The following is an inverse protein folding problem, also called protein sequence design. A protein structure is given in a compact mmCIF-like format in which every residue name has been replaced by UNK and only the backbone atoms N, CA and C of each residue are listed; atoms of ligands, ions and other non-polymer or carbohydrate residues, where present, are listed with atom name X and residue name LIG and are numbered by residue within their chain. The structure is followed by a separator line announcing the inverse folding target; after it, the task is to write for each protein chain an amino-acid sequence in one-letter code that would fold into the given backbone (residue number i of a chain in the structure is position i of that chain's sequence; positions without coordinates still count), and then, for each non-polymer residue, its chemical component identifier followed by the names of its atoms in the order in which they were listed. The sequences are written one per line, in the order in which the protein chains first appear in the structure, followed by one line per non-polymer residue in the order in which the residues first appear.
data_IF_722222461650
#
_entry.id   IF_722222461650
#
_cell.length_a   1.000
_cell.length_b   1.000
_cell.length_c   1.000
_cell.angle_alpha   90.00
_cell.angle_beta   90.00
_cell.angle_gamma   90.00
#
_symmetry.space_group_name_H-M   'P 1'
#
loop_
_entity.id
_entity.type
_entity.pdbx_description
1 polymer ?
#
# COMPACT_ATOMS: atom_id res chain seq x y z
N UNK A 1 -34.15 -1.59 30.45
CA UNK A 1 -33.85 -2.36 29.26
C UNK A 1 -32.91 -1.60 27.70
N UNK A 2 -32.01 -2.17 27.48
CA UNK A 2 -30.51 -1.09 27.01
C UNK A 2 -31.37 -1.53 25.53
N UNK A 3 -31.16 -0.05 24.17
CA UNK A 3 -30.99 -0.76 23.15
C UNK A 3 -29.87 0.30 22.66
N UNK A 4 -29.38 0.29 21.69
CA UNK A 4 -28.12 0.97 21.80
C UNK A 4 -27.81 1.90 20.12
N UNK A 5 -26.82 2.77 20.59
CA UNK A 5 -26.80 3.74 19.47
C UNK A 5 -26.31 3.14 18.40
N UNK A 6 -26.45 3.36 16.85
CA UNK A 6 -26.18 3.12 15.80
C UNK A 6 -25.49 4.47 15.28
N UNK A 7 -24.50 4.80 15.65
CA UNK A 7 -23.35 5.49 15.57
C UNK A 7 -23.33 5.47 14.12
N UNK A 8 -23.92 6.26 13.21
CA UNK A 8 -23.64 6.17 11.67
C UNK A 8 -22.17 7.28 11.30
N UNK A 9 -20.83 6.34 11.46
CA UNK A 9 -19.77 7.12 11.20
C UNK A 9 -19.79 7.11 9.82
N UNK A 10 -20.39 8.09 9.26
CA UNK A 10 -19.76 8.54 8.06
C UNK A 10 -18.21 8.79 7.93
N UNK A 11 -17.49 7.93 7.08
CA UNK A 11 -15.82 8.32 7.42
C UNK A 11 -16.23 8.98 6.17
N UNK A 12 -15.58 10.33 6.05
CA UNK A 12 -15.15 11.03 4.90
C UNK A 12 -14.21 10.65 4.89
N UNK A 13 -14.28 10.35 3.57
CA UNK A 13 -13.39 10.30 2.35
C UNK A 13 -12.29 11.12 2.30
N UNK A 14 -11.45 11.89 2.91
CA UNK A 14 -10.68 12.86 2.60
C UNK A 14 -9.53 11.82 2.23
N UNK A 15 -9.81 12.08 0.55
CA UNK A 15 -8.17 12.11 -0.24
C UNK A 15 -7.64 13.03 0.51
N UNK A 16 -6.63 12.33 0.89
CA UNK A 16 -5.26 13.00 2.13
C UNK A 16 -3.89 12.74 0.70
N UNK A 17 -3.65 14.17 0.04
CA UNK A 17 -2.58 13.99 -0.59
C UNK A 17 -1.62 13.34 -0.34
N UNK A 18 -0.86 12.26 -0.42
CA UNK A 18 0.68 11.96 0.14
C UNK A 18 1.45 13.10 -0.44
N UNK A 19 1.24 14.15 1.16
CA UNK A 19 2.83 14.99 1.37
C UNK A 19 3.07 14.91 2.56
N UNK A 20 3.58 13.65 2.63
CA UNK A 20 4.91 13.47 3.36
C UNK A 20 5.77 14.11 3.00
N UNK A 21 6.63 15.04 3.94
CA UNK A 21 7.41 15.81 3.00
C UNK A 21 8.58 14.54 3.65
N UNK A 22 10.03 14.88 2.77
CA UNK A 22 11.01 13.86 3.07
C UNK A 22 11.87 13.67 4.32
N UNK A 23 11.08 14.48 5.52
CA UNK A 23 11.55 14.25 6.81
C UNK A 23 10.79 13.33 7.84
N UNK A 24 9.60 12.51 7.18
CA UNK A 24 9.25 11.72 8.32
C UNK A 24 10.24 10.39 8.83
N UNK A 25 9.89 9.55 9.87
CA UNK A 25 10.08 8.56 10.61
C UNK A 25 10.56 7.16 9.31
N UNK A 26 11.95 7.09 9.36
CA UNK A 26 12.38 5.68 8.23
C UNK A 26 10.64 4.86 8.50
N UNK A 27 10.29 4.25 7.25
CA UNK A 27 9.53 3.03 7.40
C UNK A 27 10.01 2.02 7.96
N UNK A 28 9.07 0.90 8.66
CA UNK A 28 9.20 -0.02 8.70
C UNK A 28 9.60 -1.10 8.11
N UNK A 29 10.61 -2.32 8.05
CA UNK A 29 10.54 -3.01 6.56
C UNK A 29 8.97 -3.53 6.55
N UNK A 30 8.36 -3.90 7.24
CA UNK A 30 6.73 -4.41 6.71
C UNK A 30 6.10 -3.23 5.92
N UNK A 31 6.20 -2.13 6.49
CA UNK A 31 5.33 -0.90 5.75
C UNK A 31 5.96 -0.34 4.95
N UNK A 32 7.48 -0.97 4.63
CA UNK A 32 8.28 -0.69 3.34
C UNK A 32 7.42 -1.81 2.11
N UNK A 33 7.52 -2.92 2.59
CA UNK A 33 6.85 -3.96 1.75
C UNK A 33 5.27 -3.69 1.55
N UNK A 34 4.50 -3.54 2.10
CA UNK A 34 3.00 -3.69 1.84
C UNK A 34 2.72 -1.83 0.61
N UNK A 35 3.93 -1.17 1.13
CA UNK A 35 3.42 0.03 0.63
C UNK A 35 3.82 -0.04 -1.10
N UNK A 36 4.97 -0.86 -1.38
CA UNK A 36 5.62 -1.17 -3.00
C UNK A 36 4.45 -2.39 -3.02
N UNK A 37 3.96 -3.17 -2.27
CA UNK A 37 2.95 -4.44 -3.12
C UNK A 37 1.92 -3.44 -3.39
N UNK A 38 1.19 -2.19 -2.55
CA UNK A 38 0.26 -1.19 -3.30
C UNK A 38 0.55 -0.79 -4.41
N UNK A 39 1.74 -0.03 -4.50
CA UNK A 39 2.02 0.64 -5.63
C UNK A 39 2.13 -0.12 -6.32
N UNK A 40 2.56 -1.47 -7.27
CA UNK A 40 3.30 -2.26 -7.84
C UNK A 40 1.29 -2.38 -8.40
N UNK A 41 0.53 -3.11 -7.27
CA UNK A 41 -0.92 -3.24 -8.03
C UNK A 41 -1.19 -2.50 -8.72
N UNK A 42 -1.15 -0.83 -8.05
CA UNK A 42 -1.45 0.76 -8.85
C UNK A 42 -0.60 0.51 -10.45
N UNK A 43 0.22 0.47 -10.27
CA UNK A 43 1.23 -0.10 -11.34
C UNK A 43 0.23 -0.36 -12.61
N UNK A 44 0.35 -1.80 -12.26
CA UNK A 44 -0.33 -3.15 -13.08
C UNK A 44 -2.15 -2.15 -13.28
N UNK A 45 -2.31 -1.58 -12.55
CA UNK A 45 -4.13 -1.01 -12.96
C UNK A 45 -4.02 0.91 -13.98
N UNK A 46 -2.85 0.61 -14.43
CA UNK A 46 -2.57 2.23 -14.74
C UNK A 46 -3.07 3.11 -14.17
N UNK A 47 -2.52 3.54 -12.82
CA UNK A 47 -2.84 4.63 -12.27
C UNK A 47 -1.31 5.47 -12.24
N UNK A 48 -1.04 6.32 -12.43
CA UNK A 48 -0.16 7.56 -12.31
C UNK A 48 0.77 7.53 -11.11
N UNK A 49 1.65 6.53 -11.00
CA UNK A 49 2.40 6.28 -9.81
C UNK A 49 3.88 6.81 -9.88
N UNK A 50 4.53 7.73 -10.28
CA UNK A 50 5.71 8.27 -10.65
C UNK A 50 6.17 9.28 -8.96
N UNK A 51 5.07 9.30 -8.48
CA UNK A 51 5.67 10.38 -7.07
C UNK A 51 5.85 9.01 -6.03
N UNK A 52 4.88 8.04 -5.97
CA UNK A 52 4.91 7.27 -4.76
C UNK A 52 6.01 6.02 -5.20
N UNK A 53 6.66 5.73 -6.32
CA UNK A 53 7.63 5.34 -6.74
C UNK A 53 9.05 6.04 -6.54
N UNK A 54 9.08 7.31 -6.38
CA UNK A 54 10.04 8.09 -6.46
C UNK A 54 10.44 8.19 -4.77
N UNK A 55 9.64 8.50 -3.93
CA UNK A 55 9.23 8.43 -2.61
C UNK A 55 10.01 6.67 -1.74
N UNK A 56 9.42 5.38 -2.78
CA UNK A 56 9.79 3.86 -2.17
C UNK A 56 11.08 3.77 -2.57
N UNK A 57 11.66 4.57 -3.72
CA UNK A 57 13.21 4.47 -4.27
C UNK A 57 14.13 5.31 -3.31
N UNK A 58 13.47 6.33 -2.77
CA UNK A 58 14.36 7.02 -1.41
C UNK A 58 14.53 5.99 -0.38
N UNK A 59 13.18 5.68 0.16
CA UNK A 59 13.07 4.51 1.43
C UNK A 59 13.96 3.31 0.81
N UNK A 60 14.00 2.85 -0.22
CA UNK A 60 14.80 1.33 -0.17
C UNK A 60 16.25 1.94 -0.11
N UNK A 61 17.07 2.95 0.11
CA UNK A 61 18.26 2.89 0.37
C UNK A 61 18.52 3.18 1.55
N UNK A 62 17.34 3.03 2.58
CA UNK A 62 17.61 2.93 3.96
C UNK A 62 17.39 1.72 4.28
N UNK A 63 16.69 0.77 3.47
CA UNK A 63 16.17 -0.66 3.71
C UNK A 63 17.86 -1.83 3.51
N UNK A 64 17.46 -2.74 4.35
CA UNK A 64 18.34 -3.71 4.30
C UNK A 64 18.15 -4.38 2.65
N UNK A 65 19.88 -4.87 2.47
CA UNK A 65 19.39 -5.31 0.78
C UNK A 65 18.28 -6.54 0.98
N UNK A 66 18.44 -7.18 2.06
CA UNK A 66 17.35 -8.36 2.30
C UNK A 66 16.04 -8.12 1.76
N UNK A 67 16.04 -6.87 2.72
CA UNK A 67 14.49 -6.20 2.50
C UNK A 67 13.96 -5.87 1.05
N UNK A 68 15.20 -4.85 0.37
CA UNK A 68 14.64 -4.37 -0.66
C UNK A 68 14.45 -5.82 -2.25
N UNK A 69 15.79 -6.80 -1.92
CA UNK A 69 15.37 -7.89 -2.63
C UNK A 69 14.00 -8.47 -2.86
N UNK A 70 13.82 -8.46 -1.60
CA UNK A 70 12.01 -9.23 -1.00
C UNK A 70 11.00 -8.04 -2.00
N UNK A 71 11.26 -6.79 -1.71
CA UNK A 71 10.25 -5.92 -2.87
C UNK A 71 10.24 -6.16 -3.95
N UNK A 72 11.55 -6.45 -4.57
CA UNK A 72 11.86 -6.31 -6.07
C UNK A 72 11.15 -7.59 -6.65
N UNK A 73 11.14 -8.64 -6.08
CA UNK A 73 10.62 -10.03 -6.26
C UNK A 73 8.99 -9.87 -6.03
N UNK A 74 8.42 -9.01 -4.71
CA UNK A 74 6.94 -8.76 -4.87
C UNK A 74 6.35 -8.31 -5.81
N UNK A 75 7.38 -6.81 -6.48
CA UNK A 75 6.47 -6.59 -7.47
C UNK A 75 6.98 -7.14 -8.93
N UNK A 76 7.56 -8.14 -9.26
CA UNK A 76 7.78 -8.64 -10.30
C UNK A 76 6.81 -10.06 -10.16
N UNK A 77 6.83 -10.41 -9.23
CA UNK A 77 5.32 -11.62 -9.14
C UNK A 77 3.96 -10.60 -9.89
N UNK A 78 3.63 -9.78 -9.21
CA UNK A 78 2.58 -9.19 -9.40
C UNK A 78 2.42 -9.08 -10.64
N UNK A 79 3.44 -8.00 -11.54
CA UNK A 79 3.64 -8.04 -12.94
C UNK A 79 3.50 -9.37 -13.80
N UNK A 80 4.41 -10.08 -12.81
CA UNK A 80 4.17 -11.64 -13.99
C UNK A 80 2.48 -12.21 -13.77
N UNK A 81 1.51 -11.66 -12.55
CA UNK A 81 -0.06 -12.39 -12.51
C UNK A 81 -0.69 -11.14 -13.27
N UNK A 82 -0.36 -10.13 -13.20
CA UNK A 82 -0.86 -8.91 -14.19
C UNK A 82 -1.01 -9.25 -15.68
N UNK A 83 0.19 -9.89 -15.90
CA UNK A 83 0.30 -10.19 -17.89
C UNK A 83 -0.04 -11.54 -17.94
N UNK A 84 -0.42 -12.59 -17.01
CA UNK A 84 -0.89 -13.77 -17.37
C UNK A 84 -2.80 -13.38 -16.59
N UNK A 85 -3.26 -12.94 -16.31
CA UNK A 85 -4.36 -12.30 -16.44
C UNK A 85 -5.51 -12.26 -17.38
N UNK A 86 -5.74 -13.27 -17.82
CA UNK A 86 -6.24 -13.27 -18.87
C UNK A 86 -8.36 -13.03 -19.10
N UNK A 87 -8.18 -13.53 -18.07
CA UNK A 87 -10.15 -13.87 -17.68
C UNK A 87 -10.58 -12.81 -17.09
N UNK A 88 -11.78 -12.38 -17.43
CA UNK A 88 -12.71 -11.34 -16.68
C UNK A 88 -12.91 -11.53 -14.88
N UNK A 89 -12.54 -13.08 -14.52
CA UNK A 89 -12.27 -13.42 -13.26
C UNK A 89 -10.64 -13.25 -13.12
N UNK A 90 -9.92 -13.32 -13.21
CA UNK A 90 -8.55 -13.27 -13.29
C UNK A 90 -8.29 -11.77 -12.50
N UNK A 91 -8.79 -10.91 -13.51
CA UNK A 91 -8.74 -9.27 -13.49
C UNK A 91 -9.86 -9.44 -12.20
N UNK A 92 -10.72 -9.91 -12.17
CA UNK A 92 -11.41 -9.38 -10.49
C UNK A 92 -10.94 -9.92 -9.30
N UNK A 93 -10.13 -10.87 -9.63
CA UNK A 93 -9.02 -11.12 -8.43
C UNK A 93 -7.88 -10.31 -8.13
N UNK A 94 -7.56 -9.83 -9.76
CA UNK A 94 -6.47 -8.67 -9.04
C UNK A 94 -6.44 -7.60 -8.64
N UNK A 95 -7.93 -7.22 -8.72
CA UNK A 95 -8.64 -6.22 -8.39
C UNK A 95 -8.82 -6.40 -6.49
N UNK A 96 -9.43 -7.38 -6.13
CA UNK A 96 -9.18 -8.00 -4.95
C UNK A 96 -8.11 -7.73 -4.50
N UNK A 97 -6.87 -8.01 -4.94
CA UNK A 97 -5.82 -8.27 -4.15
C UNK A 97 -5.02 -6.70 -4.08
N UNK A 98 -5.57 -6.10 -4.71
CA UNK A 98 -5.16 -4.77 -4.76
C UNK A 98 -5.76 -4.23 -3.36
N UNK A 99 -7.34 -4.04 -3.52
CA UNK A 99 -7.90 -3.40 -2.68
C UNK A 99 -7.32 -3.99 -1.17
N UNK A 100 -6.95 -5.64 -0.87
CA UNK A 100 -6.51 -5.72 0.20
C UNK A 100 -4.84 -4.97 0.60
N UNK A 101 -3.68 -5.14 -0.78
CA UNK A 101 -2.90 -4.79 -0.46
C UNK A 101 -2.39 -3.68 0.20
N UNK A 102 -3.41 -2.83 -0.96
CA UNK A 102 -3.78 -1.17 0.21
C UNK A 102 -4.15 -0.82 1.33
N UNK A 103 -5.09 -1.36 1.64
CA UNK A 103 -5.55 -1.54 2.65
C UNK A 103 -4.89 -1.50 3.94
N UNK A 104 -4.00 -2.49 3.65
CA UNK A 104 -2.34 -2.80 4.66
C UNK A 104 -1.76 -2.15 4.73
N UNK A 105 -1.41 -1.37 3.71
CA UNK A 105 -0.35 -0.25 3.62
C UNK A 105 -0.75 0.73 4.56
N UNK A 106 -1.91 1.40 4.27
CA UNK A 106 -2.85 2.34 5.32
C UNK A 106 -2.76 1.90 6.74
N UNK A 107 -3.17 0.81 7.02
CA UNK A 107 -3.07 0.41 8.45
C UNK A 107 -1.21 0.07 8.95
N UNK A 108 -0.62 -0.33 8.26
CA UNK A 108 0.65 -0.20 8.66
C UNK A 108 1.82 1.35 8.69
N UNK A 109 0.83 2.18 8.19
CA UNK A 109 0.88 3.65 8.47
C UNK A 109 0.40 4.17 9.50
N UNK A 110 -0.75 3.71 9.87
CA UNK A 110 -1.60 4.34 10.62
C UNK A 110 -0.94 3.86 12.26
N UNK A 111 -0.58 2.45 12.17
CA UNK A 111 0.32 1.96 13.43
C UNK A 111 1.01 2.22 14.36
N UNK A 112 1.67 3.19 13.42
CA UNK A 112 2.58 4.17 14.44
C UNK A 112 2.60 5.35 14.92
N UNK A 113 1.17 5.93 14.52
CA UNK A 113 0.70 6.43 15.53
C UNK A 113 0.22 6.76 16.19
N UNK A 114 -0.96 5.83 17.18
CA UNK A 114 -1.25 5.03 18.21
C UNK A 114 -0.43 5.14 19.11
N UNK A 115 1.18 4.72 18.97
CA UNK A 115 2.04 5.10 20.11
C UNK A 115 2.73 6.17 20.24
N UNK A 116 2.11 7.21 20.04
CA UNK A 116 2.89 8.48 20.24
C UNK A 116 1.72 9.59 21.62
N UNK A 117 0.81 8.64 22.04
CA UNK A 117 -0.36 9.32 22.87
C UNK A 117 0.11 8.85 24.26
#
# INVERSE_FOLDING_TARGET
MRFALIATTAAAVVAVPFAMAAAGPQMSSNEFLAAVRCTAYEDVSGAQIADARYQLNAEAQRQTADTVAAAEAEVSAIARQAVNSQTPADQAMLRSQRAAACSTADIAVGAEEETAA
#
